data_IF_974543326158
#
_entry.id   IF_974543326158
#
_cell.length_a   1.000
_cell.length_b   1.000
_cell.length_c   1.000
_cell.angle_alpha   90.00
_cell.angle_beta   90.00
_cell.angle_gamma   90.00
#
_symmetry.space_group_name_H-M   'P 1'
#
loop_
_entity.id
_entity.type
_entity.pdbx_description
1 polymer ?
#
# COMPACT_ATOMS: atom_id res chain seq x y z
N UNK A 1 -23.61 0.82 -20.19
CA UNK A 1 -23.46 0.25 -18.51
C UNK A 1 -22.54 0.70 -17.31
N UNK A 2 -22.23 1.59 -16.54
CA UNK A 2 -21.36 1.95 -16.16
C UNK A 2 -20.74 0.78 -14.88
N UNK A 3 -19.25 0.33 -15.24
CA UNK A 3 -18.75 -0.76 -14.04
C UNK A 3 -17.73 0.12 -13.10
N UNK A 4 -18.13 0.09 -12.00
CA UNK A 4 -17.58 0.28 -10.89
C UNK A 4 -16.24 -0.10 -10.91
N UNK A 5 -15.63 0.51 -10.37
CA UNK A 5 -13.96 0.08 -10.20
C UNK A 5 -13.45 0.94 -8.97
N UNK A 6 -12.52 0.45 -8.25
CA UNK A 6 -11.71 0.90 -7.60
C UNK A 6 -10.67 1.96 -7.59
N UNK A 7 -9.97 3.01 -6.93
CA UNK A 7 -9.13 4.13 -7.55
C UNK A 7 -8.76 4.50 -6.15
N UNK A 8 -7.41 3.92 -5.97
CA UNK A 8 -6.41 4.44 -4.90
C UNK A 8 -5.68 5.39 -4.98
N UNK A 9 -5.40 6.12 -4.25
CA UNK A 9 -4.42 7.01 -4.30
C UNK A 9 -3.66 7.57 -3.39
N UNK A 10 -2.27 7.89 -3.09
CA UNK A 10 -1.39 7.80 -2.35
C UNK A 10 -0.85 9.68 -2.33
N UNK A 11 -1.11 9.69 -1.14
CA UNK A 11 -0.34 11.11 -1.48
C UNK A 11 0.60 11.31 0.03
N UNK A 12 1.70 12.56 -0.13
CA UNK A 12 2.34 12.98 0.63
C UNK A 12 1.49 13.90 1.99
N UNK A 13 1.53 13.15 3.24
CA UNK A 13 1.09 14.27 4.17
C UNK A 13 -0.48 13.99 4.19
N UNK A 14 -1.31 13.13 3.70
CA UNK A 14 -2.50 12.59 3.43
C UNK A 14 -3.22 11.24 3.56
N UNK A 15 -2.05 10.37 3.79
CA UNK A 15 -2.95 9.03 3.71
C UNK A 15 -2.59 8.18 1.92
N UNK A 16 -4.02 7.65 1.87
CA UNK A 16 -4.34 6.87 1.13
C UNK A 16 -5.72 7.45 0.86
N UNK A 17 -6.07 7.66 -0.05
CA UNK A 17 -7.61 8.10 -0.16
C UNK A 17 -7.79 6.99 -1.74
N UNK A 18 -9.54 6.86 -1.06
CA UNK A 18 -9.91 5.51 -2.45
C UNK A 18 -11.54 6.11 -2.89
N UNK A 19 -11.26 5.62 -3.60
CA UNK A 19 -13.35 5.79 -4.27
C UNK A 19 -13.64 4.57 -4.89
N UNK A 20 -14.51 3.74 -4.04
CA UNK A 20 -15.00 2.62 -4.74
C UNK A 20 -15.87 2.70 -5.86
N UNK A 21 -16.18 4.13 -6.44
CA UNK A 21 -17.88 4.10 -7.70
C UNK A 21 -16.90 4.72 -8.37
N UNK A 22 -16.12 4.58 -8.96
CA UNK A 22 -15.27 5.44 -10.18
C UNK A 22 -14.55 6.52 -10.25
N UNK A 23 -14.63 7.13 -8.97
CA UNK A 23 -14.14 8.06 -8.57
C UNK A 23 -15.13 9.52 -8.41
N UNK A 24 -16.22 9.09 -8.05
CA UNK A 24 -17.74 10.00 -7.65
C UNK A 24 -17.52 10.73 -6.51
N UNK A 25 -17.00 9.21 -5.16
CA UNK A 25 -17.03 9.44 -4.16
C UNK A 25 -16.01 8.87 -3.39
N UNK A 26 -14.99 9.57 -2.44
CA UNK A 26 -13.91 9.88 -1.90
C UNK A 26 -13.53 9.76 -0.67
N UNK A 27 -13.09 8.64 -0.08
CA UNK A 27 -12.68 8.45 1.41
C UNK A 27 -11.82 7.93 1.69
N UNK A 28 -11.09 9.10 3.05
CA UNK A 28 -9.54 8.67 3.43
C UNK A 28 -9.32 6.91 4.03
N UNK A 29 -8.21 6.28 3.40
CA UNK A 29 -8.43 4.63 4.14
C UNK A 29 -8.59 4.87 5.32
N UNK A 30 -8.54 4.00 6.30
CA UNK A 30 -8.37 3.38 7.71
C UNK A 30 -7.14 2.97 7.21
N UNK A 31 -5.84 3.66 8.31
CA UNK A 31 -4.09 2.85 8.44
C UNK A 31 -4.02 2.50 9.80
N UNK A 32 -3.99 0.83 9.80
CA UNK A 32 -3.26 0.23 11.53
C UNK A 32 -2.29 0.51 11.67
N UNK A 33 -1.76 1.99 12.45
CA UNK A 33 -0.49 2.45 12.73
C UNK A 33 -0.20 1.43 14.28
N UNK A 34 1.01 1.30 14.47
CA UNK A 34 1.44 0.85 15.52
C UNK A 34 2.12 1.76 16.74
N UNK A 35 1.92 3.08 16.51
CA UNK A 35 2.19 4.14 17.13
C UNK A 35 1.15 4.90 17.13
N UNK A 36 1.06 6.27 18.00
CA UNK A 36 0.32 7.23 17.76
C UNK A 36 0.75 8.29 17.29
N UNK A 37 0.40 7.51 15.38
CA UNK A 37 0.58 8.91 14.57
C UNK A 37 -1.08 9.29 13.82
N UNK A 38 -1.05 10.08 13.49
CA UNK A 38 -2.16 10.58 12.48
C UNK A 38 -2.41 10.17 11.21
N UNK A 39 -3.14 9.16 10.55
CA UNK A 39 -3.24 8.25 8.83
C UNK A 39 -2.73 9.02 7.97
N UNK A 40 -3.38 11.17 8.25
CA UNK A 40 -3.03 11.80 7.34
C UNK A 40 -1.59 12.17 7.19
N UNK A 41 -0.67 12.43 8.11
CA UNK A 41 0.77 12.69 8.45
C UNK A 41 1.88 11.27 7.83
N UNK A 42 0.83 10.65 7.45
CA UNK A 42 1.88 9.16 6.78
C UNK A 42 1.78 9.94 5.13
N UNK A 43 3.07 9.24 4.68
CA UNK A 43 3.64 9.74 3.57
C UNK A 43 3.49 9.01 2.33
N UNK A 44 3.10 8.48 1.38
CA UNK A 44 2.59 7.02 0.94
C UNK A 44 3.37 7.44 -0.47
N UNK A 45 4.61 6.94 -0.56
CA UNK A 45 5.54 6.75 -2.42
C UNK A 45 5.26 5.96 -3.11
N UNK A 46 4.30 4.90 -2.99
CA UNK A 46 4.45 3.66 -4.13
C UNK A 46 3.41 3.29 -3.21
N UNK A 47 2.43 2.57 -4.45
CA UNK A 47 1.32 1.90 -4.15
C UNK A 47 1.06 0.85 -5.47
N UNK A 48 0.49 -0.33 -5.59
CA UNK A 48 1.02 -1.85 -6.01
C UNK A 48 -0.19 -2.05 -5.85
N UNK A 49 -1.43 -2.71 -7.11
CA UNK A 49 -2.44 -3.98 -7.38
C UNK A 49 -1.60 -5.18 -7.27
N UNK A 50 -2.18 -6.23 -6.87
CA UNK A 50 -1.84 -7.54 -7.04
C UNK A 50 -2.45 -7.54 -8.36
N UNK A 51 -1.79 -8.18 -9.62
CA UNK A 51 -2.07 -8.99 -10.38
C UNK A 51 -3.03 -10.22 -10.32
N UNK A 52 -3.15 -10.77 -9.32
CA UNK A 52 -3.37 -12.02 -9.32
C UNK A 52 -4.76 -11.53 -8.49
N UNK A 53 -4.75 -10.79 -7.63
CA UNK A 53 -5.92 -10.69 -6.69
C UNK A 53 -6.26 -9.05 -6.66
N UNK A 54 -7.26 -8.59 -7.38
CA UNK A 54 -7.16 -6.78 -7.59
C UNK A 54 -7.85 -6.42 -5.79
N UNK A 55 -8.16 -7.34 -4.91
CA UNK A 55 -8.58 -6.34 -3.53
C UNK A 55 -7.39 -6.40 -2.74
N UNK A 56 -6.29 -6.84 -2.86
CA UNK A 56 -5.02 -7.03 -2.62
C UNK A 56 -4.33 -5.81 -2.67
N UNK A 57 -3.40 -4.93 -2.06
CA UNK A 57 -2.62 -3.67 -2.58
C UNK A 57 -1.35 -3.73 -1.18
N UNK A 58 -0.02 -3.14 -2.36
CA UNK A 58 0.79 -3.00 -1.41
C UNK A 58 0.95 -1.43 -1.56
N UNK A 59 1.55 -0.41 -0.03
CA UNK A 59 1.67 0.67 -0.26
C UNK A 59 3.07 1.10 0.52
N UNK A 60 4.10 1.45 -0.09
CA UNK A 60 5.41 1.87 0.41
C UNK A 60 5.17 3.46 1.22
N UNK A 61 5.49 3.66 2.58
CA UNK A 61 5.64 4.91 3.30
C UNK A 61 6.88 4.90 3.72
N UNK A 62 7.25 6.24 4.37
CA UNK A 62 8.35 6.53 4.96
C UNK A 62 8.37 5.85 6.16
N UNK A 63 7.98 4.73 6.55
CA UNK A 63 7.53 4.18 8.06
C UNK A 63 7.97 2.55 7.88
N UNK A 64 7.30 2.28 6.52
CA UNK A 64 7.55 0.80 6.21
C UNK A 64 6.09 0.35 4.97
N UNK A 65 6.06 -0.71 4.99
CA UNK A 65 5.13 -1.29 4.12
C UNK A 65 3.76 -1.43 4.91
N UNK A 66 2.87 -0.82 4.40
CA UNK A 66 1.30 -1.55 4.40
C UNK A 66 0.41 -2.14 3.66
N UNK A 67 -0.21 -3.10 3.93
CA UNK A 67 -0.79 -4.02 2.79
C UNK A 67 -2.18 -4.05 3.52
N UNK A 68 -2.95 -4.07 2.49
CA UNK A 68 -4.44 -4.09 2.47
C UNK A 68 -5.06 -5.22 1.80
N UNK A 69 -6.55 -5.61 2.25
CA UNK A 69 -7.07 -7.28 1.75
C UNK A 69 -8.17 -6.72 1.14
N UNK A 70 -8.73 -5.30 1.57
CA UNK A 70 -10.09 -5.29 0.87
C UNK A 70 -10.35 -3.35 -0.08
N UNK A 71 -9.41 -3.76 -0.86
CA UNK A 71 -9.00 -2.72 -2.22
C UNK A 71 -9.00 -0.99 -1.83
N UNK A 72 -8.16 -1.17 -0.31
CA UNK A 72 -7.38 -0.32 0.02
C UNK A 72 -8.34 0.59 1.05
N UNK A 73 -9.46 0.26 1.69
CA UNK A 73 -10.44 0.44 2.29
C UNK A 73 -9.50 0.64 3.55
N UNK A 74 -8.74 -0.48 4.18
CA UNK A 74 -8.16 -0.55 5.24
C UNK A 74 -6.99 -0.98 5.14
N UNK A 75 -5.64 -0.66 5.74
CA UNK A 75 -4.32 -1.28 6.02
C UNK A 75 -3.45 -1.17 6.98
N UNK A 76 -2.66 -2.31 6.85
CA UNK A 76 -2.30 -2.93 8.29
C UNK A 76 -0.62 -3.10 7.73
N UNK A 77 0.61 -2.64 8.88
CA UNK A 77 1.81 -2.66 8.85
C UNK A 77 2.34 -3.81 8.75
N UNK A 78 3.16 -4.09 7.37
CA UNK A 78 4.09 -5.46 7.35
C UNK A 78 4.83 -5.57 8.21
N UNK A 79 5.01 -7.02 8.78
CA UNK A 79 5.75 -6.95 9.60
C UNK A 79 7.31 -7.66 8.89
N UNK A 80 8.19 -6.43 8.79
CA UNK A 80 9.03 -6.78 7.83
C UNK A 80 10.76 -6.45 8.55
N UNK A 81 11.81 -6.45 7.65
CA UNK A 81 13.10 -5.81 8.38
C UNK A 81 12.80 -4.70 7.58
N UNK A 82 12.31 -3.91 6.68
CA UNK A 82 11.95 -2.99 6.22
C UNK A 82 11.21 -1.94 6.92
N UNK A 83 10.80 -2.09 8.28
CA UNK A 83 10.03 -1.06 8.79
C UNK A 83 11.02 -0.32 9.53
N UNK A 84 10.50 0.98 9.73
CA UNK A 84 11.51 2.07 10.15
C UNK A 84 12.41 2.53 8.78
N UNK A 85 12.29 2.17 7.69
CA UNK A 85 13.06 2.60 6.64
C UNK A 85 11.53 3.19 5.49
N UNK A 86 11.95 4.12 4.86
CA UNK A 86 11.34 4.42 3.70
C UNK A 86 11.25 3.84 2.30
N UNK A 87 9.98 3.30 1.93
CA UNK A 87 9.40 2.84 1.34
C UNK A 87 9.55 3.47 -0.29
N UNK A 88 10.14 3.23 -1.13
CA UNK A 88 10.14 4.62 -2.44
C UNK A 88 9.68 3.76 -3.61
N UNK A 89 9.25 2.27 -3.37
CA UNK A 89 8.69 1.47 -4.64
C UNK A 89 8.32 0.27 -4.24
N UNK A 90 7.62 -0.33 -4.48
CA UNK A 90 7.06 -1.66 -4.80
C UNK A 90 6.40 -2.23 -5.94
N UNK A 91 6.26 -3.38 -5.95
CA UNK A 91 6.05 -4.05 -7.15
C UNK A 91 6.36 -6.23 -6.99
N UNK A 92 4.37 -6.10 -7.24
CA UNK A 92 4.57 -7.76 -7.47
C UNK A 92 4.76 -8.42 -8.43
N UNK A 93 5.33 -9.45 -8.11
CA UNK A 93 5.66 -10.27 -9.15
C UNK A 93 4.39 -10.96 -10.09
N UNK A 94 4.53 -10.79 -11.17
CA UNK A 94 3.94 -11.30 -12.38
C UNK A 94 3.00 -12.31 -12.20
N UNK A 95 4.05 -13.16 -11.81
CA UNK A 95 3.74 -14.96 -12.19
C UNK A 95 3.50 -15.02 -10.77
N UNK A 96 3.97 -14.87 -9.61
CA UNK A 96 3.53 -15.71 -8.44
C UNK A 96 2.97 -14.69 -7.40
N UNK A 97 1.91 -14.79 -6.84
CA UNK A 97 1.38 -13.79 -6.12
C UNK A 97 1.47 -13.47 -4.81
N UNK A 98 2.60 -14.60 -4.51
CA UNK A 98 3.15 -14.55 -2.86
C UNK A 98 4.53 -14.03 -2.98
N UNK A 99 5.25 -13.62 -4.34
CA UNK A 99 6.26 -13.00 -3.87
C UNK A 99 6.14 -11.37 -4.64
N UNK A 100 6.96 -10.14 -3.90
CA UNK A 100 6.80 -8.90 -4.04
C UNK A 100 8.19 -8.73 -3.98
N UNK A 101 8.76 -7.43 -4.80
CA UNK A 101 10.11 -6.36 -3.87
C UNK A 101 9.75 -5.74 -3.29
N UNK A 102 10.56 -4.51 -2.75
CA UNK A 102 10.38 -3.22 -2.70
C UNK A 102 11.80 -2.50 -2.19
N UNK A 103 11.96 -1.28 -2.59
CA UNK A 103 13.26 -0.59 -2.91
C UNK A 103 12.90 0.29 -1.64
N UNK A 104 14.19 0.73 -1.14
CA UNK A 104 13.96 1.49 0.06
C UNK A 104 14.84 2.63 0.27
N UNK A 105 15.01 3.60 1.35
CA UNK A 105 15.85 4.64 1.03
C UNK A 105 16.57 4.54 2.92
N UNK A 106 17.61 4.09 3.28
CA UNK A 106 18.76 3.73 2.75
C UNK A 106 18.53 3.11 1.53
N UNK A 107 18.90 3.06 0.49
CA UNK A 107 19.24 1.81 -0.70
C UNK A 107 19.41 0.52 -0.37
N UNK A 108 18.06 0.06 -0.61
CA UNK A 108 18.17 -1.62 -0.33
C UNK A 108 16.53 -2.65 -1.08
N UNK A 109 17.02 -3.41 -1.51
CA UNK A 109 15.81 -4.16 -2.43
C UNK A 109 15.95 -5.45 -1.55
N UNK A 110 14.22 -5.67 -0.86
CA UNK A 110 14.19 -6.53 -0.18
C UNK A 110 13.07 -7.62 -1.14
N UNK A 111 13.19 -8.86 -1.41
CA UNK A 111 12.37 -9.66 -1.75
C UNK A 111 11.37 -10.55 -0.58
N UNK A 112 9.95 -10.28 -1.07
CA UNK A 112 9.28 -11.41 0.08
C UNK A 112 8.93 -12.64 -1.04
N UNK A 113 8.59 -13.63 -0.54
CA UNK A 113 8.68 -15.07 -0.95
C UNK A 113 7.23 -15.89 -0.46
N UNK A 114 6.61 -15.20 0.65
CA UNK A 114 5.51 -15.67 1.57
C UNK A 114 4.63 -14.94 1.96
N UNK A 115 4.63 -13.56 0.75
CA UNK A 115 3.30 -12.66 1.05
C UNK A 115 3.81 -11.86 2.20
N UNK A 116 4.92 -11.49 3.18
CA UNK A 116 5.14 -10.54 3.74
C UNK A 116 6.00 -11.42 4.87
#
# INVERSE_FOLDING_TARGET
>A
MMQDFTICVGTIGAGVWFSPDGGEHWRRSRMNLPFEAEPGEIQIRSLAVSPHKSSRMLAGSEVGLYQSENNGATWDLVQSPANGKQIWSVAFHPDNPDVFFIGTKPPAVFRSSDRG
#
